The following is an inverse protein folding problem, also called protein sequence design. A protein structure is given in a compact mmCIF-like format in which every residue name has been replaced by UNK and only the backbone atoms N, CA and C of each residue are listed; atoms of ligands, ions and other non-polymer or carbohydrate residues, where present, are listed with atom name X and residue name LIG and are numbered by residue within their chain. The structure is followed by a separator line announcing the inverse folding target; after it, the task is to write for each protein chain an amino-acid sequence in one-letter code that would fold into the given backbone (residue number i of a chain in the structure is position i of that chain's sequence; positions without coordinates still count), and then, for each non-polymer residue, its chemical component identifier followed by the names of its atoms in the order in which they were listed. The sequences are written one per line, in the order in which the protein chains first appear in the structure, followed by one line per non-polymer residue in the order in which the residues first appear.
data_IF_749693300990
#
_entry.id   IF_749693300990
#
_cell.length_a   1.000
_cell.length_b   1.000
_cell.length_c   1.000
_cell.angle_alpha   90.00
_cell.angle_beta   90.00
_cell.angle_gamma   90.00
#
_symmetry.space_group_name_H-M   'P 1'
#
loop_
_entity.id
_entity.type
_entity.pdbx_description
1 polymer ?
#
# COMPACT_ATOMS: atom_id res chain seq x y z
N UNK A 1 32.64 -44.03 36.22
CA UNK A 1 31.39 -43.69 35.01
C UNK A 1 30.96 -42.80 35.69
N UNK A 2 30.96 -41.45 34.61
CA UNK A 2 30.63 -40.79 34.19
C UNK A 2 30.67 -39.81 33.89
N UNK A 3 30.88 -40.17 32.16
CA UNK A 3 31.58 -39.22 30.91
C UNK A 3 30.42 -39.36 29.27
N UNK A 4 29.15 -40.21 29.76
CA UNK A 4 28.85 -40.47 28.42
C UNK A 4 27.21 -39.89 28.35
N UNK A 5 27.14 -38.75 29.11
CA UNK A 5 25.49 -37.99 29.65
C UNK A 5 26.07 -36.67 28.71
N UNK A 6 27.07 -36.11 28.72
CA UNK A 6 27.01 -34.75 28.55
C UNK A 6 27.07 -34.07 27.36
N UNK A 7 27.78 -35.34 26.18
CA UNK A 7 28.48 -35.14 25.31
C UNK A 7 26.73 -35.37 24.05
N UNK A 8 26.07 -36.67 25.03
CA UNK A 8 24.77 -36.75 24.35
C UNK A 8 23.98 -35.37 24.27
N UNK A 9 23.97 -34.47 25.38
CA UNK A 9 23.01 -33.48 25.36
C UNK A 9 23.38 -32.28 24.86
N UNK A 10 24.84 -32.26 24.28
CA UNK A 10 25.31 -31.30 23.70
C UNK A 10 25.11 -31.32 21.78
N UNK A 11 24.56 -32.55 21.40
CA UNK A 11 24.04 -33.18 19.74
C UNK A 11 22.73 -32.86 19.93
N UNK A 12 22.54 -33.08 21.06
CA UNK A 12 20.60 -32.77 20.84
C UNK A 12 20.54 -31.29 20.40
N UNK A 13 20.85 -30.71 21.83
CA UNK A 13 20.79 -28.47 21.75
C UNK A 13 21.56 -28.47 19.73
N UNK A 14 22.50 -28.82 19.48
CA UNK A 14 23.05 -28.21 18.30
C UNK A 14 21.75 -28.69 17.33
N UNK A 15 21.58 -30.27 17.28
CA UNK A 15 20.47 -30.56 16.33
C UNK A 15 19.33 -29.85 16.31
N UNK A 16 18.67 -28.99 17.76
CA UNK A 16 17.41 -28.63 17.78
C UNK A 16 17.47 -27.25 16.62
N UNK A 17 18.54 -26.49 17.27
CA UNK A 17 19.49 -25.25 17.10
C UNK A 17 19.46 -25.17 15.47
N UNK A 18 20.05 -26.23 14.86
CA UNK A 18 20.15 -26.14 13.04
C UNK A 18 18.49 -26.73 12.95
N UNK A 19 17.74 -26.89 12.98
CA UNK A 19 16.24 -27.50 12.89
C UNK A 19 15.72 -25.97 13.11
N UNK A 20 15.34 -24.96 14.08
CA UNK A 20 14.95 -24.12 14.49
C UNK A 20 15.59 -23.36 13.42
N UNK A 21 16.63 -23.23 12.95
CA UNK A 21 17.52 -22.04 11.70
C UNK A 21 16.62 -22.76 10.39
N UNK A 22 16.52 -24.01 10.18
CA UNK A 22 16.07 -24.31 9.10
C UNK A 22 14.44 -23.98 8.90
N UNK A 23 13.49 -23.87 9.69
CA UNK A 23 12.31 -23.97 10.36
C UNK A 23 12.08 -22.75 10.30
N UNK A 24 13.21 -21.50 10.46
CA UNK A 24 12.70 -19.83 10.74
C UNK A 24 13.54 -19.69 8.80
N UNK A 25 14.53 -19.92 9.17
CA UNK A 25 15.19 -19.56 7.50
C UNK A 25 14.52 -20.16 6.39
N UNK A 26 13.75 -21.36 6.45
CA UNK A 26 12.33 -21.46 5.77
C UNK A 26 11.49 -20.16 5.30
N UNK A 27 11.73 -19.08 5.96
CA UNK A 27 10.68 -18.10 5.11
C UNK A 27 11.69 -18.10 3.64
N UNK A 28 11.53 -19.15 2.86
CA UNK A 28 10.66 -18.41 1.84
C UNK A 28 10.38 -16.88 1.58
N UNK A 29 11.90 -16.57 1.08
CA UNK A 29 11.59 -16.30 -0.12
C UNK A 29 11.31 -17.08 -1.15
N UNK A 30 10.34 -17.84 -1.24
CA UNK A 30 9.05 -17.65 -2.11
C UNK A 30 9.67 -16.39 -3.24
N UNK A 31 10.71 -16.89 -4.29
CA UNK A 31 10.20 -16.29 -5.70
C UNK A 31 8.53 -16.32 -5.55
N UNK A 32 7.79 -15.87 -5.20
CA UNK A 32 6.96 -15.45 -6.01
C UNK A 32 7.04 -15.26 -6.99
N UNK A 33 7.21 -15.79 -8.32
CA UNK A 33 6.88 -14.60 -9.78
C UNK A 33 5.77 -13.56 -9.25
N UNK A 34 6.43 -12.51 -8.84
CA UNK A 34 5.91 -11.24 -8.67
C UNK A 34 5.23 -11.01 -10.39
N UNK A 35 4.33 -11.28 -10.69
CA UNK A 35 3.68 -11.00 -12.07
C UNK A 35 4.14 -9.52 -12.64
N UNK A 36 4.64 -9.46 -12.95
CA UNK A 36 5.68 -8.42 -13.42
C UNK A 36 4.91 -7.20 -13.60
N UNK A 37 3.95 -6.43 -13.84
CA UNK A 37 3.08 -5.59 -14.11
C UNK A 37 2.83 -4.52 -13.01
N UNK A 38 3.80 -4.45 -12.06
CA UNK A 38 3.58 -2.78 -11.38
C UNK A 38 3.79 -1.51 -11.89
N UNK A 39 3.04 -0.72 -11.81
CA UNK A 39 3.12 0.55 -12.18
C UNK A 39 3.46 1.20 -11.32
N UNK A 40 4.46 1.87 -11.02
CA UNK A 40 5.62 3.10 -10.29
C UNK A 40 4.77 4.27 -11.10
N UNK A 41 3.96 5.43 -11.01
CA UNK A 41 3.83 6.72 -11.43
C UNK A 41 4.14 8.04 -10.08
N UNK A 42 5.31 8.55 -10.31
CA UNK A 42 6.07 9.79 -9.52
C UNK A 42 4.81 10.76 -9.49
N UNK A 43 4.46 11.28 -8.55
CA UNK A 43 3.50 12.36 -8.56
C UNK A 43 4.20 13.58 -7.79
N UNK A 44 4.57 13.67 -7.00
CA UNK A 44 5.26 14.44 -6.25
C UNK A 44 4.95 15.74 -5.62
N UNK A 45 3.05 15.94 -5.76
CA UNK A 45 2.48 17.06 -5.57
C UNK A 45 1.89 17.26 -4.59
N UNK A 46 1.70 18.59 -3.86
CA UNK A 46 0.86 18.77 -2.84
C UNK A 46 -0.79 19.26 -3.18
N UNK A 47 -1.25 18.77 -2.85
CA UNK A 47 -2.79 18.79 -3.00
C UNK A 47 -3.54 19.09 -1.51
N UNK A 48 -4.75 19.35 -1.65
CA UNK A 48 -5.90 19.70 -0.49
C UNK A 48 -7.12 18.61 -0.43
N UNK A 49 -6.49 18.32 0.81
CA UNK A 49 -7.97 16.93 0.97
C UNK A 49 -9.11 17.51 2.04
N UNK A 50 -9.77 16.52 1.86
CA UNK A 50 -11.33 16.79 2.88
C UNK A 50 -11.23 16.22 3.91
N UNK A 51 -11.47 16.68 5.00
CA UNK A 51 -11.63 15.44 6.68
C UNK A 51 -12.75 16.52 7.28
N UNK A 52 -13.11 15.68 8.45
CA UNK A 52 -13.49 16.57 9.64
C UNK A 52 -13.03 16.87 10.68
N UNK A 53 -12.98 17.89 11.22
CA UNK A 53 -12.13 18.53 12.55
C UNK A 53 -13.07 17.17 14.02
N UNK A 54 -11.86 16.63 14.45
CA UNK A 54 -12.39 15.55 15.41
C UNK A 54 -13.64 16.03 16.70
N UNK A 55 -13.19 17.63 16.89
CA UNK A 55 -13.77 18.07 18.02
C UNK A 55 -15.32 18.65 17.66
N UNK A 56 -15.30 19.39 16.66
CA UNK A 56 -16.35 20.25 16.38
C UNK A 56 -17.32 19.40 15.44
N UNK A 57 -16.77 18.41 14.44
CA UNK A 57 -17.07 17.57 13.05
C UNK A 57 -17.45 18.58 12.13
N UNK A 58 -16.77 19.79 11.98
CA UNK A 58 -16.63 20.86 10.83
C UNK A 58 -15.85 20.36 9.94
N UNK A 59 -16.23 19.90 8.78
CA UNK A 59 -15.62 20.05 7.08
C UNK A 59 -14.13 20.82 7.27
N UNK A 60 -13.10 20.10 7.13
CA UNK A 60 -11.64 21.13 7.18
C UNK A 60 -10.96 20.66 5.64
N UNK A 61 -10.00 21.38 5.46
CA UNK A 61 -8.82 21.26 4.20
C UNK A 61 -7.50 20.65 4.70
N UNK A 62 -7.25 19.29 4.32
CA UNK A 62 -6.14 18.78 4.95
C UNK A 62 -4.88 19.22 3.76
N UNK A 63 -3.96 20.03 4.00
CA UNK A 63 -2.68 19.66 3.33
C UNK A 63 -1.89 18.49 3.29
N UNK A 64 -1.64 18.46 2.11
CA UNK A 64 -0.65 16.51 1.62
C UNK A 64 -0.09 16.88 0.77
N UNK A 65 0.65 16.24 1.02
CA UNK A 65 2.60 15.93 -0.07
C UNK A 65 2.04 14.43 -0.57
N UNK A 66 1.36 14.19 -1.81
CA UNK A 66 1.46 12.84 -2.28
C UNK A 66 2.99 12.38 -3.37
N UNK A 67 3.20 11.61 -2.92
CA UNK A 67 5.06 11.06 -3.12
C UNK A 67 4.82 10.34 -4.45
N UNK A 68 3.78 9.43 -4.41
CA UNK A 68 3.56 8.66 -5.50
C UNK A 68 2.21 7.75 -5.85
N UNK A 69 2.05 7.29 -7.01
CA UNK A 69 0.88 6.28 -7.06
C UNK A 69 1.14 4.72 -8.00
N UNK A 70 0.95 3.55 -7.12
CA UNK A 70 1.53 2.47 -7.40
C UNK A 70 0.72 1.76 -7.77
N UNK A 71 0.11 1.38 -9.37
CA UNK A 71 -1.08 0.25 -9.47
C UNK A 71 -0.56 -0.72 -10.40
N UNK A 72 -1.35 -1.53 -9.86
CA UNK A 72 -0.77 -3.02 -10.87
C UNK A 72 -2.95 -3.62 -10.81
N UNK A 73 -2.65 -4.82 -11.24
CA UNK A 73 -3.62 -5.46 -12.08
C UNK A 73 -5.17 -5.32 -11.23
N UNK A 74 -5.23 -5.88 -9.79
CA UNK A 74 -5.87 -5.78 -8.95
C UNK A 74 -6.23 -4.41 -7.74
N UNK A 75 -5.30 -3.28 -7.97
CA UNK A 75 -5.68 -2.58 -6.89
C UNK A 75 -4.40 -1.27 -6.83
N UNK A 76 -4.61 -0.28 -6.73
CA UNK A 76 -4.20 0.99 -6.94
C UNK A 76 -3.80 1.83 -5.84
N UNK A 77 -2.93 1.80 -5.34
CA UNK A 77 -2.59 2.77 -3.62
C UNK A 77 -1.98 3.91 -4.15
N UNK A 78 -1.99 4.81 -3.26
CA UNK A 78 -1.55 6.39 -3.35
C UNK A 78 -0.89 6.21 -2.47
N UNK A 79 0.30 7.23 -2.15
CA UNK A 79 0.95 7.52 -0.97
C UNK A 79 1.59 8.50 -0.74
N UNK A 80 1.16 9.17 0.60
CA UNK A 80 0.96 10.59 0.89
C UNK A 80 1.47 10.87 1.76
N UNK A 81 2.06 12.34 2.66
CA UNK A 81 2.54 12.44 4.01
C UNK A 81 1.64 13.84 4.36
N UNK A 82 0.75 14.27 5.52
CA UNK A 82 0.18 15.24 6.28
C UNK A 82 1.22 15.87 6.62
N UNK A 83 0.83 17.31 6.36
CA UNK A 83 2.26 19.05 6.57
C UNK A 83 2.13 18.44 7.57
N UNK A 84 0.50 18.44 8.70
CA UNK A 84 0.73 18.80 10.42
C UNK A 84 0.17 17.65 10.80
N UNK A 85 -0.16 18.59 12.48
CA UNK A 85 -0.50 17.26 13.30
C UNK A 85 -1.78 17.70 12.92
N UNK A 86 -2.77 16.54 13.03
CA UNK A 86 -3.87 16.95 12.61
C UNK A 86 -5.12 16.15 13.93
N UNK A 87 -6.22 17.18 14.14
CA UNK A 87 -7.40 16.71 14.73
C UNK A 87 -8.52 16.16 13.71
N UNK A 88 -7.83 15.35 13.12
CA UNK A 88 -9.22 15.14 12.16
C UNK A 88 -9.54 13.53 11.42
N UNK A 89 -10.83 13.54 10.99
CA UNK A 89 -11.16 12.29 10.33
C UNK A 89 -10.78 12.21 8.68
N UNK A 90 -10.36 11.64 8.40
CA UNK A 90 -10.64 11.70 6.59
C UNK A 90 -10.45 10.12 6.62
N UNK A 91 -10.98 10.18 5.18
CA UNK A 91 -11.08 8.78 4.18
C UNK A 91 -10.28 8.64 3.10
N UNK A 92 -8.68 9.90 3.28
CA UNK A 92 -8.29 9.81 2.35
C UNK A 92 -8.80 10.37 1.17
N UNK A 93 -7.47 9.93 0.06
CA UNK A 93 -7.66 10.96 -1.40
C UNK A 93 -8.79 10.15 -2.08
N UNK A 94 -10.17 10.75 -2.52
CA UNK A 94 -11.15 10.03 -3.29
C UNK A 94 -10.97 10.20 -4.56
N UNK A 95 -11.16 11.47 -5.26
CA UNK A 95 -10.77 11.62 -6.42
C UNK A 95 -9.53 11.32 -7.66
N UNK A 96 -10.21 9.80 -7.60
CA UNK A 96 -9.33 9.11 -8.02
C UNK A 96 -10.29 8.15 -9.46
N UNK A 97 -9.59 8.19 -10.48
CA UNK A 97 -10.22 8.13 -11.90
C UNK A 97 -9.02 6.91 -12.82
N UNK A 98 -9.83 6.10 -13.23
CA UNK A 98 -8.64 5.21 -14.40
C UNK A 98 -9.50 5.61 -15.99
N UNK A 99 -8.55 5.88 -16.54
CA UNK A 99 -9.20 6.22 -18.12
C UNK A 99 -8.00 5.53 -18.95
N UNK A 100 -9.15 4.38 -19.87
CA UNK A 100 -8.27 3.10 -20.55
C UNK A 100 -8.49 3.74 -21.88
N UNK A 101 -7.62 3.07 -22.91
CA UNK A 101 -6.98 3.23 -24.22
C UNK A 101 -7.93 3.34 -24.98
N UNK A 102 -9.76 2.76 -24.56
CA UNK A 102 -10.76 2.73 -25.28
C UNK A 102 -11.62 3.80 -25.11
N UNK A 103 -11.34 4.74 -24.36
CA UNK A 103 -11.85 6.05 -23.94
C UNK A 103 -12.86 6.04 -22.91
N UNK A 104 -12.94 4.83 -22.00
CA UNK A 104 -13.76 4.36 -20.91
C UNK A 104 -12.98 5.20 -19.14
N UNK A 105 -13.70 5.47 -18.57
CA UNK A 105 -13.20 5.64 -17.33
C UNK A 105 -14.04 5.02 -16.27
N UNK A 106 -13.17 5.58 -15.14
CA UNK A 106 -13.69 4.63 -14.02
C UNK A 106 -13.41 5.43 -12.81
N UNK A 107 -14.48 6.24 -12.22
CA UNK A 107 -14.22 6.46 -10.59
C UNK A 107 -13.90 5.65 -9.53
N UNK A 108 -12.88 5.05 -8.94
CA UNK A 108 -12.61 4.21 -8.55
C UNK A 108 -12.82 4.14 -7.18
N UNK A 109 -13.12 5.61 -6.56
CA UNK A 109 -13.69 5.59 -5.15
C UNK A 109 -15.38 5.20 -4.93
N UNK A 110 -16.25 5.79 -6.00
CA UNK A 110 -17.73 5.72 -6.04
C UNK A 110 -17.35 4.11 -7.23
N UNK A 111 -17.22 3.46 -7.78
CA UNK A 111 -17.48 1.87 -8.69
C UNK A 111 -16.42 0.77 -7.52
N UNK A 112 -15.88 0.95 -6.53
CA UNK A 112 -15.11 0.02 -6.13
C UNK A 112 -15.38 -0.11 -4.40
N UNK A 113 -16.13 -0.85 -3.98
CA UNK A 113 -16.54 -1.29 -2.73
C UNK A 113 -15.60 -1.29 -1.44
N UNK A 114 -14.35 -2.08 -1.70
CA UNK A 114 -13.00 -2.16 -1.01
C UNK A 114 -11.80 -1.50 -1.27
N UNK A 115 -12.11 0.15 -0.42
CA UNK A 115 -11.54 0.58 -0.22
C UNK A 115 -10.95 0.97 1.70
N UNK A 116 -9.74 1.58 1.64
CA UNK A 116 -9.06 1.16 2.51
C UNK A 116 -8.10 2.68 2.82
N UNK A 117 -7.67 3.18 4.00
CA UNK A 117 -6.65 3.87 4.02
C UNK A 117 -5.81 3.81 5.79
N UNK A 118 -4.71 3.53 5.83
CA UNK A 118 -3.72 3.37 6.34
C UNK A 118 -2.91 4.64 7.08
N UNK A 119 -2.93 4.84 7.78
CA UNK A 119 -2.23 6.21 8.65
C UNK A 119 -1.52 5.58 9.96
N UNK A 120 0.05 6.07 9.42
CA UNK A 120 1.27 6.30 10.42
C UNK A 120 0.94 7.76 11.32
N UNK A 121 1.01 7.45 12.56
CA UNK A 121 0.91 8.99 13.09
C UNK A 121 2.13 9.20 13.39
N UNK A 122 3.16 8.43 13.97
CA UNK A 122 4.61 8.89 13.92
C UNK A 122 5.69 9.29 12.59
N UNK A 123 5.12 8.87 11.75
CA UNK A 123 5.99 9.72 10.25
C UNK A 123 4.76 10.41 9.77
N UNK A 124 3.64 10.53 9.99
CA UNK A 124 2.22 11.49 9.79
C UNK A 124 2.33 10.76 8.04
N UNK A 125 2.69 9.47 7.54
CA UNK A 125 2.44 8.93 6.47
C UNK A 125 1.01 8.03 6.44
N UNK A 126 0.17 8.29 5.26
CA UNK A 126 -0.69 7.61 4.80
C UNK A 126 -1.21 7.20 3.35
N UNK A 127 -1.94 6.15 3.00
CA UNK A 127 -2.36 4.99 2.12
C UNK A 127 -3.22 4.75 1.79
N UNK A 128 -3.98 5.54 0.56
CA UNK A 128 -5.10 4.94 0.60
C UNK A 128 -5.27 3.99 -0.79
N UNK A 129 -5.89 2.76 -0.46
CA UNK A 129 -5.60 1.81 -0.94
C UNK A 129 -7.18 1.64 -1.40
N UNK A 130 -7.33 0.96 -3.08
CA UNK A 130 -8.56 0.69 -3.84
C UNK A 130 -8.10 -0.37 -4.81
N UNK A 131 -8.62 -1.62 -4.13
CA UNK A 131 -9.13 -3.15 -4.72
C UNK A 131 -10.39 -3.00 -5.33
N UNK A 132 -9.82 -3.58 -6.91
CA UNK A 132 -10.88 -3.34 -8.25
C UNK A 132 -11.87 -4.52 -7.96
N UNK A 133 -12.84 -4.75 -7.88
CA UNK A 133 -13.90 -5.64 -8.38
C UNK A 133 -13.56 -6.59 -9.32
N UNK A 134 -12.89 -6.42 -10.20
CA UNK A 134 -12.24 -7.32 -11.36
C UNK A 134 -11.07 -7.22 -12.01
N UNK A 135 -9.72 -7.57 -11.78
CA UNK A 135 -8.89 -6.93 -12.76
C UNK A 135 -8.54 -6.42 -14.00
N UNK A 136 -8.03 -5.13 -13.66
CA UNK A 136 -7.77 -4.34 -14.68
C UNK A 136 -6.36 -4.97 -15.59
N UNK A 137 -6.76 -4.61 -17.41
CA UNK A 137 -5.34 -5.64 -18.22
C UNK A 137 -4.60 -4.33 -18.28
N UNK A 138 -3.58 -3.88 -17.92
CA UNK A 138 -2.63 -2.74 -17.44
C UNK A 138 -2.13 -2.15 -18.62
N UNK A 139 -1.64 -2.63 -19.57
CA UNK A 139 -1.60 -2.73 -21.04
C UNK A 139 -2.82 -1.97 -21.55
N UNK A 140 -4.01 -1.93 -21.31
CA UNK A 140 -5.03 -0.88 -21.45
C UNK A 140 -5.42 0.49 -20.79
N UNK A 141 -4.35 0.52 -19.82
CA UNK A 141 -4.45 1.95 -18.82
C UNK A 141 -3.66 2.53 -19.87
N UNK A 142 -4.06 4.06 -20.20
CA UNK A 142 -3.70 5.09 -20.37
C UNK A 142 -3.28 6.11 -19.31
N UNK A 143 -4.05 6.43 -18.59
CA UNK A 143 -3.69 7.38 -17.61
C UNK A 143 -4.35 7.23 -16.66
N UNK A 144 -3.98 7.14 -14.93
CA UNK A 144 -4.86 7.63 -13.97
C UNK A 144 -4.85 8.88 -13.19
N UNK A 145 -5.73 9.48 -13.14
CA UNK A 145 -6.19 10.37 -12.43
C UNK A 145 -6.15 10.64 -10.63
N UNK A 146 -5.44 11.37 -10.32
CA UNK A 146 -5.45 11.62 -8.88
C UNK A 146 -5.62 12.92 -8.62
N UNK A 147 -6.64 13.09 -7.48
CA UNK A 147 -6.91 14.69 -7.53
C UNK A 147 -7.06 15.49 -9.22
N UNK A 148 -6.53 16.75 -9.27
CA UNK A 148 -6.75 17.51 -10.65
C UNK A 148 -5.70 16.93 -11.01
N UNK A 149 -4.78 15.84 -11.06
CA UNK A 149 -3.60 15.54 -11.91
C UNK A 149 -3.47 14.58 -12.69
N UNK A 150 -3.47 14.15 -14.18
CA UNK A 150 -3.35 13.28 -14.66
C UNK A 150 -1.83 12.61 -15.17
N UNK A 151 -1.90 11.01 -14.31
CA UNK A 151 -0.47 10.60 -14.41
C UNK A 151 -0.41 9.61 -15.93
N UNK A 152 0.60 10.05 -16.52
CA UNK A 152 0.81 8.77 -17.76
C UNK A 152 1.03 7.54 -17.45
N UNK A 153 0.39 6.15 -18.28
CA UNK A 153 0.81 4.75 -17.94
C UNK A 153 1.74 4.60 -18.72
N UNK A 154 2.53 4.41 -18.44
CA UNK A 154 4.12 3.70 -19.51
C UNK A 154 3.93 2.61 -20.52
#
# INVERSE_FOLDING_TARGET
MKKKGFILLLFVLVICSLCFIYLYGKKENANVDINTDEKILQLNERINIKGQNKSTGEEVQIETFVEKVVLNSDSIAIFYQFEKSEDIVTSGIKDIEVVMKNGETYDLWNECDDKTMSYDEQEKKATTYIVFSKPLVLQEVEKIKVYDKYLDVP
#
